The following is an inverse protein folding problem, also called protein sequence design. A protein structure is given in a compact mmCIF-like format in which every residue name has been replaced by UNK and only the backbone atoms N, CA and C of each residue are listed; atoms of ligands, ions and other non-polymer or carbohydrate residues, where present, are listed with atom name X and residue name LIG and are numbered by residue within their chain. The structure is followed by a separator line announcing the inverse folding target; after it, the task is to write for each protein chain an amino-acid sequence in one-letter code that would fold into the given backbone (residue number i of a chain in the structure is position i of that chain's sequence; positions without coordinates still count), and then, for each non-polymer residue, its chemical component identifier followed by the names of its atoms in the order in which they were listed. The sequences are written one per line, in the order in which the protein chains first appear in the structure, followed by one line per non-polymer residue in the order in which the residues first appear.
data_IF_507894178582
#
_entry.id   IF_507894178582
#
_cell.length_a   1.000
_cell.length_b   1.000
_cell.length_c   1.000
_cell.angle_alpha   90.00
_cell.angle_beta   90.00
_cell.angle_gamma   90.00
#
_symmetry.space_group_name_H-M   'P 1'
#
loop_
_entity.id
_entity.type
_entity.pdbx_description
1 polymer ?
#
# COMPACT_ATOMS: atom_id res chain seq x y z
N UNK A 1 -0.52 -16.88 -9.50
CA UNK A 1 -0.65 -16.58 -7.91
C UNK A 1 -1.27 -17.26 -7.11
N UNK A 2 -0.52 -17.44 -6.05
CA UNK A 2 -1.31 -18.18 -4.64
C UNK A 2 -2.76 -17.33 -3.86
N UNK A 3 -3.18 -17.76 -3.35
CA UNK A 3 -5.01 -17.54 -2.72
C UNK A 3 -4.56 -16.64 -1.94
N UNK A 4 -5.40 -15.94 -1.56
CA UNK A 4 -5.73 -14.74 -0.39
C UNK A 4 -6.55 -16.15 0.62
N UNK A 5 -5.67 -16.05 1.75
CA UNK A 5 -6.84 -16.80 2.83
C UNK A 5 -7.31 -16.19 3.68
N UNK A 6 -7.33 -16.03 5.63
CA UNK A 6 -7.93 -15.14 5.87
C UNK A 6 -6.59 -13.56 6.26
N UNK A 7 -7.77 -12.81 5.88
CA UNK A 7 -6.83 -11.21 6.08
C UNK A 7 -7.17 -10.61 7.19
N UNK A 8 -5.73 -11.04 7.78
CA UNK A 8 -5.08 -10.38 9.08
C UNK A 8 -4.96 -8.59 9.43
N UNK A 9 -4.20 -8.16 7.61
CA UNK A 9 -3.69 -7.16 7.78
C UNK A 9 -4.07 -6.41 6.24
N UNK A 10 -4.24 -5.21 6.49
CA UNK A 10 -4.74 -4.40 5.73
C UNK A 10 -3.49 -3.33 5.68
N UNK A 11 -2.57 -3.43 4.69
CA UNK A 11 -0.80 -2.60 4.89
C UNK A 11 -0.79 -1.79 3.69
N UNK A 12 -0.55 -0.22 4.30
CA UNK A 12 -0.29 0.45 3.79
C UNK A 12 1.58 0.63 3.23
N UNK A 13 1.67 1.12 1.92
CA UNK A 13 2.68 1.35 1.56
C UNK A 13 2.82 2.59 0.65
N UNK A 14 4.22 3.29 0.22
CA UNK A 14 4.59 4.13 -0.96
C UNK A 14 4.82 3.22 -1.83
N UNK A 15 5.00 4.27 -3.27
CA UNK A 15 6.07 3.84 -4.27
C UNK A 15 7.51 3.87 -3.88
N UNK A 16 7.73 4.40 -3.29
CA UNK A 16 9.39 5.16 -2.77
C UNK A 16 9.79 5.84 -4.51
N UNK A 17 8.90 6.66 -4.86
CA UNK A 17 9.36 7.75 -5.64
C UNK A 17 8.96 9.09 -5.30
N UNK A 18 9.71 9.63 -6.01
CA UNK A 18 10.03 11.44 -6.24
C UNK A 18 8.81 11.83 -6.53
N UNK A 19 8.25 13.06 -5.57
CA UNK A 19 6.97 13.66 -5.54
C UNK A 19 6.73 14.37 -7.38
N UNK A 20 7.80 14.43 -8.03
CA UNK A 20 6.67 14.85 -9.56
C UNK A 20 7.17 13.69 -10.33
N UNK A 21 7.63 12.77 -9.74
CA UNK A 21 7.58 11.48 -10.98
C UNK A 21 6.25 10.96 -10.60
N UNK A 22 5.52 11.26 -11.97
CA UNK A 22 4.19 10.07 -12.37
C UNK A 22 4.57 9.02 -12.14
N UNK A 23 3.97 7.95 -12.03
CA UNK A 23 3.56 6.54 -11.55
C UNK A 23 2.37 6.22 -11.45
N UNK A 24 2.37 5.05 -12.53
CA UNK A 24 0.81 4.41 -12.81
C UNK A 24 0.97 3.11 -12.67
N UNK A 25 -0.13 2.37 -12.13
CA UNK A 25 -0.33 0.89 -12.22
C UNK A 25 0.57 0.02 -13.49
N UNK A 26 0.74 0.21 -14.24
CA UNK A 26 1.32 0.16 -15.47
C UNK A 26 2.50 -0.21 -15.32
N UNK A 27 3.41 0.90 -14.56
CA UNK A 27 5.13 1.36 -14.32
C UNK A 27 5.09 0.30 -13.43
N UNK A 28 4.14 -0.17 -12.25
CA UNK A 28 4.49 -0.78 -11.20
C UNK A 28 4.34 -2.16 -11.47
N UNK A 29 3.38 -2.70 -12.30
CA UNK A 29 3.26 -3.82 -12.70
C UNK A 29 4.18 -4.32 -13.59
N UNK A 30 4.64 -3.49 -14.55
CA UNK A 30 6.10 -3.42 -15.25
C UNK A 30 7.76 -3.78 -14.58
N UNK A 31 7.33 -3.01 -13.40
CA UNK A 31 8.85 -2.89 -12.13
C UNK A 31 8.48 -4.48 -11.44
N UNK A 32 7.03 -5.00 -11.18
CA UNK A 32 7.55 -6.51 -10.39
C UNK A 32 7.62 -7.38 -11.07
N UNK A 33 6.86 -7.27 -12.93
CA UNK A 33 7.13 -8.49 -13.12
C UNK A 33 8.65 -9.09 -13.66
N UNK A 34 9.82 -7.75 -13.62
CA UNK A 34 11.01 -7.56 -14.34
C UNK A 34 11.46 -8.09 -12.70
N UNK A 35 10.94 -8.41 -11.79
CA UNK A 35 11.57 -9.13 -10.02
C UNK A 35 11.45 -10.09 -10.09
N UNK A 36 10.70 -10.96 -11.58
CA UNK A 36 10.33 -12.53 -11.54
C UNK A 36 8.67 -12.46 -10.96
N UNK A 37 7.96 -11.76 -10.66
CA UNK A 37 6.43 -11.31 -9.69
C UNK A 37 5.31 -11.77 -11.11
N UNK A 38 4.13 -12.17 -10.97
CA UNK A 38 3.37 -12.59 -12.09
C UNK A 38 2.41 -11.40 -12.56
N UNK A 39 2.55 -10.22 -11.57
CA UNK A 39 2.67 -9.02 -11.92
C UNK A 39 2.43 -7.87 -10.59
N UNK A 40 1.61 -6.70 -10.69
CA UNK A 40 1.98 -5.81 -10.16
C UNK A 40 1.25 -6.49 -8.21
N UNK A 41 2.15 -6.15 -7.25
CA UNK A 41 2.31 -6.79 -6.07
C UNK A 41 1.40 -6.32 -5.30
N UNK A 42 0.70 -4.85 -5.11
CA UNK A 42 -0.03 -4.32 -4.51
C UNK A 42 -2.08 -4.36 -5.26
N UNK A 43 -2.44 -4.32 -3.84
CA UNK A 43 -3.96 -4.50 -4.80
C UNK A 43 -4.93 -3.47 -5.15
N UNK A 44 -4.54 -2.52 -4.34
CA UNK A 44 -4.58 -0.61 -5.08
C UNK A 44 -3.82 0.34 -5.36
N UNK A 45 -4.20 0.61 -5.52
CA UNK A 45 -2.94 2.18 -6.09
C UNK A 45 -3.53 3.18 -6.00
N UNK A 46 -3.15 4.55 -5.03
CA UNK A 46 -3.67 5.53 -5.16
C UNK A 46 -2.71 6.54 -5.75
N UNK A 47 -3.41 6.91 -7.13
CA UNK A 47 -2.56 8.18 -7.34
C UNK A 47 -2.50 9.53 -7.06
N UNK A 48 -1.44 10.42 -6.99
CA UNK A 48 -1.21 11.67 -6.67
C UNK A 48 -2.54 13.02 -6.54
N UNK A 49 -3.56 12.55 -7.89
CA UNK A 49 -5.02 13.00 -8.07
C UNK A 49 -5.65 12.71 -6.90
N UNK A 50 -5.58 11.39 -6.29
CA UNK A 50 -6.53 10.72 -5.27
C UNK A 50 -7.28 9.59 -5.91
N UNK A 51 -7.22 9.49 -7.26
CA UNK A 51 -7.52 8.31 -8.28
C UNK A 51 -6.53 7.00 -7.62
N UNK A 52 -8.43 6.12 -7.45
CA UNK A 52 -8.00 4.96 -6.76
C UNK A 52 -7.84 3.72 -7.95
N UNK A 53 -6.94 3.11 -8.13
CA UNK A 53 -6.72 2.29 -9.09
C UNK A 53 -6.30 0.59 -8.49
N UNK A 54 -7.12 -0.42 -9.33
CA UNK A 54 -6.67 -2.13 -9.12
C UNK A 54 -5.49 -2.21 -9.56
N UNK A 55 -4.67 -3.11 -8.59
CA UNK A 55 -3.87 -3.98 -9.01
C UNK A 55 -3.90 -5.15 -8.95
N UNK A 56 -3.23 -6.16 -8.14
CA UNK A 56 -3.87 -7.76 -7.98
C UNK A 56 -4.79 -7.50 -7.62
N UNK A 57 -6.25 -8.37 -8.33
CA UNK A 57 -7.09 -9.05 -7.43
C UNK A 57 -6.94 -9.42 -6.03
N UNK A 58 -8.11 -8.65 -5.16
CA UNK A 58 -8.24 -9.13 -3.62
C UNK A 58 -8.10 -10.86 -3.36
N UNK A 59 -8.69 -11.45 -4.40
CA UNK A 59 -8.60 -12.67 -3.85
C UNK A 59 -7.09 -13.64 -3.88
N UNK A 60 -5.82 -13.07 -4.29
CA UNK A 60 -4.83 -13.73 -4.70
C UNK A 60 -4.32 -12.43 -4.01
N UNK A 61 -3.21 -13.48 -3.12
CA UNK A 61 -1.93 -13.10 -2.00
C UNK A 61 -1.62 -12.40 -3.45
N UNK A 62 -0.85 -10.86 -2.73
CA UNK A 62 -0.01 -9.95 -3.10
C UNK A 62 1.45 -10.39 -3.17
N UNK A 63 2.75 -9.22 -3.54
CA UNK A 63 3.70 -9.32 -3.48
C UNK A 63 4.38 -8.23 -2.83
N UNK A 64 3.73 -7.91 -1.54
CA UNK A 64 4.06 -6.18 -1.19
C UNK A 64 4.56 -7.17 0.49
N UNK A 65 4.47 -7.38 1.25
CA UNK A 65 5.01 -7.99 2.53
C UNK A 65 5.31 -9.79 2.90
N UNK A 66 7.03 -9.79 2.54
CA UNK A 66 6.87 -11.32 2.59
C UNK A 66 7.00 -11.97 4.16
N UNK A 67 6.32 -13.21 3.59
CA UNK A 67 6.01 -14.10 4.45
C UNK A 67 4.99 -13.86 5.20
N UNK A 68 4.14 -12.59 4.20
CA UNK A 68 2.69 -12.07 5.20
C UNK A 68 1.68 -12.17 4.07
N UNK A 69 1.80 -12.14 2.68
CA UNK A 69 1.52 -11.82 1.53
C UNK A 69 -0.47 -12.54 1.70
N UNK A 70 -0.19 -14.01 2.05
CA UNK A 70 -1.30 -14.52 1.76
C UNK A 70 -2.47 -14.63 3.15
N UNK A 71 -2.07 -13.08 4.07
CA UNK A 71 -3.05 -12.61 4.76
C UNK A 71 -2.97 -11.06 4.79
N UNK A 72 -2.68 -10.42 3.96
CA UNK A 72 -2.27 -9.37 3.61
C UNK A 72 -3.38 -8.42 2.61
N UNK A 73 -3.82 -7.38 2.65
CA UNK A 73 -4.70 -6.48 1.81
C UNK A 73 -3.34 -5.64 1.55
N UNK A 74 -2.50 -5.42 0.66
CA UNK A 74 -1.66 -4.04 -0.39
C UNK A 74 -2.28 -2.48 -0.65
N UNK A 75 -2.17 -1.53 -0.05
CA UNK A 75 -2.69 0.02 -0.56
C UNK A 75 -1.58 0.57 -0.93
N UNK A 76 -1.02 0.56 -1.71
CA UNK A 76 -0.14 1.88 -1.89
C UNK A 76 -0.50 3.02 -2.69
N UNK A 77 0.18 4.49 -2.07
CA UNK A 77 -0.05 5.61 -2.55
C UNK A 77 1.44 6.07 -3.38
N UNK A 78 1.07 6.81 -4.30
CA UNK A 78 2.26 7.21 -4.71
C UNK A 78 2.85 8.42 -4.53
N UNK A 79 4.18 8.19 -4.47
CA UNK A 79 4.77 8.96 -3.58
C UNK A 79 5.95 8.22 -2.58
N UNK A 80 5.97 9.49 -1.42
CA UNK A 80 7.06 8.81 -0.08
C UNK A 80 8.71 9.32 -0.67
N UNK A 81 9.14 10.31 -1.30
CA UNK A 81 10.46 10.64 -1.61
C UNK A 81 9.99 11.81 -2.05
N UNK A 82 10.46 13.17 -0.99
CA UNK A 82 10.53 14.67 -1.61
C UNK A 82 11.31 14.74 -3.07
N UNK A 83 11.73 15.87 -3.33
CA UNK A 83 12.49 16.51 -4.63
C UNK A 83 13.94 16.27 -3.64
N UNK A 84 14.62 16.25 -2.82
CA UNK A 84 15.63 15.69 -2.34
C UNK A 84 16.34 14.75 -2.30
N UNK A 85 15.36 13.81 -2.57
CA UNK A 85 15.73 12.38 -2.86
C UNK A 85 15.28 11.74 -1.40
N UNK A 86 14.97 12.23 -0.64
CA UNK A 86 14.94 11.77 1.05
C UNK A 86 13.11 11.39 1.16
N UNK A 87 13.16 10.12 1.80
CA UNK A 87 12.29 9.57 2.42
C UNK A 87 10.95 10.65 3.02
N UNK A 88 9.64 11.27 2.75
CA UNK A 88 9.13 11.70 3.31
C UNK A 88 7.74 11.54 3.15
N UNK A 89 6.70 12.01 4.10
CA UNK A 89 5.02 11.73 3.72
C UNK A 89 4.67 12.88 2.70
N UNK A 90 4.83 12.17 1.04
CA UNK A 90 3.88 13.05 0.08
C UNK A 90 2.66 13.38 -0.45
N UNK A 91 1.94 13.03 0.57
CA UNK A 91 0.35 12.42 0.22
C UNK A 91 0.06 13.79 0.10
N UNK A 92 -0.75 14.07 -1.18
CA UNK A 92 -1.29 14.83 -1.38
C UNK A 92 -3.01 15.04 -0.52
N UNK A 93 -3.25 16.45 -0.28
CA UNK A 93 -4.82 16.61 0.83
C UNK A 93 -5.63 15.18 -0.40
N UNK A 94 -5.80 14.76 -1.72
CA UNK A 94 -6.63 14.23 -2.60
C UNK A 94 -6.16 12.58 -2.23
N UNK A 95 -4.90 12.20 -2.14
CA UNK A 95 -4.48 10.97 -1.44
C UNK A 95 -4.55 10.80 -0.16
N UNK A 96 -4.67 11.83 0.63
CA UNK A 96 -5.20 11.92 2.33
C UNK A 96 -6.59 11.16 2.11
N UNK A 97 -7.66 12.04 1.46
CA UNK A 97 -9.13 11.23 1.80
C UNK A 97 -9.39 10.22 0.92
N UNK A 98 -8.63 9.73 -0.44
CA UNK A 98 -8.81 8.47 -1.15
C UNK A 98 -8.41 7.60 0.34
N UNK A 99 -7.30 7.44 0.72
CA UNK A 99 -6.70 6.92 1.21
C UNK A 99 -7.83 6.38 2.82
N UNK A 100 -8.32 7.23 3.55
CA UNK A 100 -8.82 7.21 4.47
C UNK A 100 -10.11 6.29 4.12
N UNK A 101 -10.98 6.96 2.89
CA UNK A 101 -11.98 6.47 2.52
C UNK A 101 -11.63 4.81 2.07
N UNK A 102 -10.42 4.32 1.57
CA UNK A 102 -10.28 3.22 0.95
C UNK A 102 -10.19 2.40 1.94
N UNK A 103 -9.53 2.34 3.52
CA UNK A 103 -8.78 2.21 4.11
C UNK A 103 -10.43 1.38 5.21
N UNK A 104 -11.71 2.17 5.42
CA UNK A 104 -12.75 2.40 5.83
C UNK A 104 -13.18 1.26 5.29
N UNK A 105 -13.42 1.39 3.85
CA UNK A 105 -14.28 0.42 3.25
C UNK A 105 -13.50 -1.31 3.56
N UNK A 106 -12.38 -1.25 3.47
CA UNK A 106 -11.52 -2.52 3.80
C UNK A 106 -11.71 -2.96 5.09
N UNK A 107 -12.10 -1.93 5.85
CA UNK A 107 -11.88 -2.19 7.54
C UNK A 107 -13.81 -3.10 7.68
N UNK A 108 -14.76 -2.39 6.83
CA UNK A 108 -15.97 -3.08 6.46
C UNK A 108 -15.76 -4.90 5.92
N UNK A 109 -14.89 -4.56 4.57
CA UNK A 109 -14.84 -6.02 4.36
C UNK A 109 -14.25 -7.33 5.40
N UNK A 110 -13.34 -6.75 5.92
CA UNK A 110 -12.35 -7.51 6.56
C UNK A 110 -12.16 -6.76 8.19
N UNK A 111 -13.18 -6.99 9.01
CA UNK A 111 -13.36 -6.53 10.28
C UNK A 111 -12.56 -6.70 10.97
N UNK A 112 -11.82 -8.18 11.06
CA UNK A 112 -10.82 -8.33 11.80
C UNK A 112 -9.49 -8.15 11.33
N UNK A 113 -9.08 -7.40 10.19
CA UNK A 113 -8.27 -7.00 9.81
C UNK A 113 -7.32 -5.91 10.71
N UNK A 114 -6.07 -5.88 10.77
CA UNK A 114 -5.52 -4.62 11.34
C UNK A 114 -5.00 -3.56 10.31
N UNK A 115 -5.22 -2.50 10.03
CA UNK A 115 -4.30 -1.35 9.34
C UNK A 115 -3.14 -1.22 10.22
N UNK A 116 -2.32 -1.33 9.87
CA UNK A 116 -0.49 -1.25 9.60
C UNK A 116 0.33 -0.31 8.55
N UNK A 117 1.46 0.14 9.14
CA UNK A 117 2.62 0.33 7.69
C UNK A 117 3.48 -0.88 7.35
N UNK A 118 3.90 -0.79 5.84
CA UNK A 118 4.74 -1.70 5.72
C UNK A 118 5.37 -1.75 6.82
N UNK A 119 6.20 -0.38 7.62
CA UNK A 119 7.92 -0.74 8.87
C UNK A 119 7.30 -1.20 9.57
N UNK A 120 5.85 -1.52 9.99
CA UNK A 120 5.29 -1.83 11.15
C UNK A 120 5.69 -4.00 10.87
N UNK A 121 6.01 -4.25 10.43
CA UNK A 121 6.68 -5.48 10.51
C UNK A 121 7.94 -5.85 10.81
N UNK A 122 8.12 -7.12 11.64
CA UNK A 122 9.71 -7.43 11.75
C UNK A 122 10.70 -7.44 10.60
N UNK A 123 11.39 -6.78 10.82
CA UNK A 123 12.72 -7.17 9.80
C UNK A 123 13.22 -6.40 8.76
N UNK A 124 11.73 -5.13 8.73
CA UNK A 124 11.71 -4.45 7.37
C UNK A 124 12.37 -2.62 8.04
N UNK A 125 13.61 -2.82 7.18
CA UNK A 125 14.36 -1.52 7.46
C UNK A 125 13.90 -0.32 6.72
N UNK A 126 12.61 -0.44 6.40
CA UNK A 126 12.25 0.98 5.29
C UNK A 126 11.41 1.98 5.66
N UNK A 127 11.64 2.91 5.46
CA UNK A 127 10.48 4.19 5.76
C UNK A 127 9.57 4.25 5.24
N UNK A 128 8.88 3.03 4.43
CA UNK A 128 7.29 3.03 3.65
C UNK A 128 6.95 2.68 4.67
N UNK A 129 5.08 3.38 4.94
CA UNK A 129 4.55 3.82 4.02
C UNK A 129 5.07 6.03 4.34
N UNK A 130 6.17 6.26 4.97
CA UNK A 130 7.01 7.50 5.05
C UNK A 130 6.18 8.24 6.33
N UNK A 131 4.55 7.39 7.04
CA UNK A 131 4.02 7.85 8.10
C UNK A 131 3.55 6.94 8.93
N UNK A 132 3.29 7.62 10.17
CA UNK A 132 2.74 6.33 11.14
C UNK A 132 1.44 6.41 11.35
N UNK A 133 1.13 4.74 10.50
CA UNK A 133 -0.33 4.39 10.45
C UNK A 133 -0.67 3.95 11.19
N UNK A 134 -0.18 3.79 11.85
CA UNK A 134 -1.17 2.87 13.04
C UNK A 134 -1.71 3.91 14.41
N UNK A 135 -1.08 5.18 14.28
CA UNK A 135 -1.88 6.23 15.27
C UNK A 135 -2.30 7.12 14.29
N UNK A 136 -2.45 7.20 13.10
CA UNK A 136 -3.27 7.85 11.81
C UNK A 136 -4.91 7.27 11.93
N UNK A 137 -4.90 5.86 12.07
CA UNK A 137 -5.44 5.20 11.59
C UNK A 137 -6.45 4.57 13.31
N UNK A 138 -5.83 4.67 13.99
CA UNK A 138 -6.38 4.03 15.41
C UNK A 138 -7.97 4.00 15.55
N UNK A 139 -8.38 5.10 15.07
CA UNK A 139 -9.78 5.16 15.22
C UNK A 139 -10.61 3.97 14.59
N UNK A 140 -9.78 3.91 13.18
CA UNK A 140 -10.48 2.53 11.98
C UNK A 140 -10.03 0.95 12.83
N UNK A 141 -9.38 1.17 14.08
CA UNK A 141 -8.54 0.02 14.56
C UNK A 141 -9.40 -0.40 15.26
N UNK A 142 -10.18 0.42 15.94
CA UNK A 142 -10.83 -0.08 17.35
C UNK A 142 -12.20 -0.94 16.91
#
# INVERSE_FOLDING_TARGET
MNRMFDVQWIVVHCTSTKVSQKVTVKDIDRWHRAKGWARCGYHWVIYQDGTIHPGRPEQYAGAHVRNYNQHAIGVCYVGGVDENGQYADTRTPEQIASLWHLLKDLKQTYPRARIVGHRDFPKVAKACPCFDVQSEYADLNK
#
